data_IF_378687727485
#
_entry.id   IF_378687727485
#
_cell.length_a   1.000
_cell.length_b   1.000
_cell.length_c   1.000
_cell.angle_alpha   90.00
_cell.angle_beta   90.00
_cell.angle_gamma   90.00
#
_symmetry.space_group_name_H-M   'P 1'
#
loop_
_entity.id
_entity.type
_entity.pdbx_description
1 polymer ?
#
# COMPACT_ATOMS: atom_id res chain seq x y z
N UNK A 1 -9.35 -4.48 13.24
CA UNK A 1 -9.64 -4.74 11.90
C UNK A 1 -7.99 -5.12 11.41
N UNK A 2 -6.62 -5.27 11.39
CA UNK A 2 -5.41 -5.39 11.46
C UNK A 2 -4.96 -6.42 11.71
N UNK A 3 -5.41 -7.45 12.62
CA UNK A 3 -4.49 -8.50 12.76
C UNK A 3 -6.13 -9.91 12.78
N UNK A 4 -6.72 -9.78 11.89
CA UNK A 4 -7.70 -10.85 11.92
C UNK A 4 -7.97 -10.97 10.26
N UNK A 5 -8.21 -12.06 9.97
CA UNK A 5 -8.86 -12.81 8.88
C UNK A 5 -9.91 -11.26 8.15
N UNK A 6 -9.68 -10.90 7.11
CA UNK A 6 -10.42 -10.47 6.27
C UNK A 6 -11.85 -11.49 5.54
N UNK A 7 -12.67 -11.79 5.59
CA UNK A 7 -13.17 -12.58 5.24
C UNK A 7 -12.82 -13.79 4.72
N UNK A 8 -11.85 -14.30 6.21
CA UNK A 8 -11.19 -15.72 5.81
C UNK A 8 -10.42 -15.62 5.34
N UNK A 9 -9.66 -14.89 4.93
CA UNK A 9 -8.33 -14.69 4.31
C UNK A 9 -7.67 -14.85 5.24
N UNK A 10 -5.60 -15.57 5.10
CA UNK A 10 -4.83 -15.95 6.29
C UNK A 10 -4.13 -14.36 6.40
N UNK A 11 -4.54 -14.23 7.18
CA UNK A 11 -3.72 -12.83 7.56
C UNK A 11 -2.12 -13.06 7.71
N UNK A 12 -1.02 -12.20 7.23
CA UNK A 12 0.38 -12.49 7.32
C UNK A 12 0.81 -11.58 8.41
N UNK A 13 1.47 -12.34 9.01
CA UNK A 13 2.36 -11.42 9.65
C UNK A 13 3.41 -10.63 9.82
N UNK A 14 2.83 -8.93 9.07
CA UNK A 14 3.41 -8.21 8.69
C UNK A 14 4.51 -7.70 9.21
N UNK A 15 4.31 -7.81 11.15
CA UNK A 15 5.40 -7.17 12.09
C UNK A 15 6.51 -8.36 11.86
N UNK A 16 6.65 -9.65 10.66
CA UNK A 16 8.02 -10.02 11.08
C UNK A 16 8.79 -9.75 10.03
N UNK A 17 10.34 -9.73 10.35
CA UNK A 17 11.49 -9.38 9.51
C UNK A 17 11.29 -10.39 7.84
N UNK A 18 10.95 -11.51 8.18
CA UNK A 18 11.20 -13.15 7.37
C UNK A 18 9.86 -12.32 6.60
N UNK A 19 8.55 -12.07 6.80
CA UNK A 19 7.35 -11.77 6.14
C UNK A 19 7.60 -10.76 5.33
N UNK A 20 8.20 -9.44 5.92
CA UNK A 20 8.31 -8.18 4.87
C UNK A 20 9.13 -8.42 4.02
N UNK A 21 10.34 -9.17 3.91
CA UNK A 21 11.31 -9.73 3.28
C UNK A 21 11.13 -10.23 1.97
N UNK A 22 10.11 -11.15 2.47
CA UNK A 22 9.65 -12.13 1.55
C UNK A 22 9.01 -11.19 0.31
N UNK A 23 7.59 -10.20 0.74
CA UNK A 23 6.97 -8.89 0.27
C UNK A 23 7.56 -9.04 -0.58
N UNK A 24 8.91 -7.51 0.60
CA UNK A 24 9.78 -6.64 -0.58
C UNK A 24 10.34 -7.43 -1.92
N UNK A 25 10.86 -8.68 -1.47
CA UNK A 25 11.58 -9.30 -2.63
C UNK A 25 10.81 -9.23 -4.11
N UNK A 26 9.23 -10.05 -3.58
CA UNK A 26 8.86 -9.80 -4.59
C UNK A 26 8.21 -8.75 -5.28
N UNK A 27 8.26 -7.56 -4.68
CA UNK A 27 7.98 -6.20 -5.08
C UNK A 27 9.37 -6.01 -5.81
N UNK A 28 10.30 -6.10 -5.21
CA UNK A 28 11.86 -5.77 -6.33
C UNK A 28 11.51 -6.29 -7.41
N UNK A 29 11.83 -7.85 -7.05
CA UNK A 29 11.01 -8.56 -8.70
C UNK A 29 10.32 -7.87 -9.48
N UNK A 30 9.60 -7.30 -9.54
CA UNK A 30 8.44 -6.37 -9.80
C UNK A 30 9.02 -5.21 -10.45
N UNK A 31 9.55 -4.80 -9.43
CA UNK A 31 10.67 -3.23 -10.15
C UNK A 31 11.61 -3.64 -10.85
N UNK A 32 12.62 -4.90 -11.02
CA UNK A 32 13.37 -5.02 -11.91
C UNK A 32 12.87 -5.20 -13.19
N UNK A 33 11.56 -5.95 -13.08
CA UNK A 33 10.84 -6.27 -14.61
C UNK A 33 10.79 -5.12 -15.62
N UNK A 34 9.97 -3.91 -14.46
CA UNK A 34 10.07 -2.43 -15.09
C UNK A 34 8.83 -2.00 -15.14
N UNK A 35 7.99 -2.33 -13.44
CA UNK A 35 6.93 -2.11 -13.37
C UNK A 35 7.00 -0.66 -12.22
N UNK A 36 5.94 0.34 -12.76
CA UNK A 36 6.20 2.14 -11.87
C UNK A 36 5.64 2.22 -10.83
N UNK A 37 5.16 1.06 -10.14
CA UNK A 37 4.38 1.07 -8.77
C UNK A 37 3.33 0.13 -8.83
N UNK A 38 2.61 0.31 -7.38
CA UNK A 38 2.39 -0.79 -6.95
C UNK A 38 0.50 -0.08 -6.38
N UNK A 39 -0.72 -1.18 -6.68
CA UNK A 39 -1.38 -0.68 -6.02
C UNK A 39 -1.50 -1.72 -4.62
N UNK A 40 -1.41 -1.22 -3.16
CA UNK A 40 -1.72 -2.27 -2.43
C UNK A 40 -3.03 -2.34 -1.69
N UNK A 41 -3.47 -3.47 -2.09
CA UNK A 41 -4.56 -4.04 -1.51
C UNK A 41 -4.82 -4.22 -0.23
N UNK A 42 -6.40 -3.79 0.35
CA UNK A 42 -6.61 -4.36 1.71
C UNK A 42 -6.11 -3.36 2.63
N UNK A 43 -4.72 -2.08 2.53
CA UNK A 43 -4.03 -1.28 3.70
C UNK A 43 -4.60 -0.74 4.30
N UNK A 44 -6.13 -0.47 4.65
CA UNK A 44 -6.62 -0.48 5.70
C UNK A 44 -6.51 -1.50 7.13
N UNK A 45 -6.42 -2.70 6.22
CA UNK A 45 -6.19 -4.01 7.61
C UNK A 45 -5.00 -3.95 7.78
N UNK A 46 -3.85 -3.72 6.97
CA UNK A 46 -2.30 -3.44 7.45
C UNK A 46 -2.05 -2.37 8.47
N UNK A 47 -1.02 -2.59 9.61
CA UNK A 47 -0.66 -1.44 10.20
C UNK A 47 0.61 -0.27 9.34
N UNK A 48 -0.06 1.15 9.15
CA UNK A 48 0.79 1.70 8.51
C UNK A 48 2.45 1.68 8.96
N UNK A 49 3.00 1.23 10.25
CA UNK A 49 4.19 1.03 10.32
C UNK A 49 5.02 -0.20 10.02
N UNK A 50 3.89 -1.03 9.72
CA UNK A 50 4.76 -2.35 9.08
C UNK A 50 4.74 -2.25 7.13
N UNK A 51 3.96 -1.24 6.90
CA UNK A 51 3.96 -1.39 5.59
C UNK A 51 4.52 0.10 5.06
N UNK A 52 5.29 0.95 6.17
CA UNK A 52 6.56 1.94 5.90
C UNK A 52 7.51 0.56 5.87
N UNK A 53 7.82 -0.40 6.49
CA UNK A 53 9.10 -0.94 6.57
C UNK A 53 9.31 -2.31 5.02
N UNK A 54 8.48 -2.68 5.03
CA UNK A 54 8.27 -2.69 3.60
C UNK A 54 8.80 -2.20 2.17
N UNK A 55 8.25 -0.67 2.74
CA UNK A 55 8.44 0.24 1.33
C UNK A 55 9.81 0.51 1.22
N UNK A 56 10.69 0.81 2.83
CA UNK A 56 12.04 1.57 3.31
C UNK A 56 12.74 0.31 2.75
N UNK A 57 11.89 -1.23 2.10
CA UNK A 57 13.11 -1.73 1.27
C UNK A 57 13.50 -2.39 0.21
N UNK A 58 12.27 -1.38 -0.69
CA UNK A 58 12.25 -1.35 -1.87
C UNK A 58 13.24 -0.81 -2.08
N UNK A 59 13.28 -1.62 -3.48
CA UNK A 59 14.27 -0.51 -4.66
C UNK A 59 13.78 0.92 -5.76
N UNK A 60 14.73 1.72 -6.01
CA UNK A 60 14.65 2.14 -7.03
C UNK A 60 13.85 1.79 -8.19
N UNK A 61 13.30 2.53 -9.11
CA UNK A 61 12.93 2.01 -10.52
C UNK A 61 13.97 1.26 -11.55
N UNK A 62 13.69 0.53 -11.94
CA UNK A 62 14.55 0.27 -13.62
C UNK A 62 15.16 1.24 -14.11
N UNK A 63 16.47 1.69 -14.48
CA UNK A 63 17.15 2.48 -14.86
C UNK A 63 17.17 2.25 -16.63
N UNK A 64 16.79 1.27 -17.20
CA UNK A 64 16.12 1.10 -18.27
C UNK A 64 15.31 2.06 -19.18
N UNK A 65 14.36 2.13 -17.91
CA UNK A 65 12.90 3.31 -18.40
C UNK A 65 12.62 4.14 -17.20
N UNK A 66 13.39 4.62 -16.84
CA UNK A 66 12.91 5.44 -16.00
C UNK A 66 14.58 6.15 -15.28
N UNK A 67 14.82 7.46 -14.62
CA UNK A 67 15.98 8.29 -14.13
C UNK A 67 16.12 7.43 -13.04
N UNK A 68 17.71 7.43 -12.84
CA UNK A 68 18.31 6.83 -11.27
C UNK A 68 17.57 7.73 -10.28
N UNK A 69 17.10 6.76 -9.00
CA UNK A 69 16.83 7.41 -8.11
C UNK A 69 15.13 7.47 -8.30
N UNK A 70 15.01 7.29 -9.51
CA UNK A 70 13.14 7.20 -9.35
C UNK A 70 12.60 6.10 -8.28
N UNK A 71 11.89 7.01 -7.31
CA UNK A 71 10.59 5.54 -6.24
C UNK A 71 9.89 5.17 -6.94
N UNK A 72 9.44 3.50 -7.04
CA UNK A 72 7.81 3.44 -7.05
C UNK A 72 7.11 4.09 -6.60
N UNK A 73 5.91 4.51 -7.39
CA UNK A 73 4.79 5.15 -7.07
C UNK A 73 3.85 4.44 -6.14
N UNK A 74 3.34 4.31 -4.69
CA UNK A 74 2.42 3.77 -4.25
C UNK A 74 1.30 4.17 -3.69
N UNK A 75 0.50 3.82 -4.16
CA UNK A 75 -0.96 4.24 -3.17
C UNK A 75 -2.10 3.05 -2.56
N UNK A 76 -2.27 2.83 -1.33
CA UNK A 76 -2.82 2.51 -0.89
C UNK A 76 -4.82 2.59 -0.81
N UNK A 77 -5.11 1.04 -1.03
CA UNK A 77 -6.52 1.16 -0.54
C UNK A 77 -6.52 1.38 0.82
N UNK A 78 -7.51 2.43 1.60
CA UNK A 78 -7.93 2.68 2.79
C UNK A 78 -9.39 2.80 2.06
N UNK A 79 -10.48 2.21 2.78
CA UNK A 79 -12.27 2.63 2.56
C UNK A 79 -11.89 3.54 3.71
N UNK A 80 -12.19 4.78 3.22
CA UNK A 80 -12.52 5.29 4.62
C UNK A 80 -13.84 6.77 4.23
N UNK A 81 -15.19 6.16 4.75
CA UNK A 81 -16.07 6.76 4.69
C UNK A 81 -16.54 7.53 5.89
N UNK A 82 -15.30 7.65 6.84
CA UNK A 82 -15.61 8.80 7.84
C UNK A 82 -16.56 8.19 9.18
N UNK A 83 -17.31 7.20 8.97
CA UNK A 83 -17.77 6.40 10.41
C UNK A 83 -17.28 5.46 10.86
N UNK A 84 -15.58 5.16 10.40
CA UNK A 84 -14.40 4.02 11.24
C UNK A 84 -13.63 4.53 12.23
N UNK A 85 -12.98 3.93 13.02
CA UNK A 85 -12.00 4.73 13.52
C UNK A 85 -10.76 4.53 13.01
N UNK A 86 -10.74 4.24 11.75
CA UNK A 86 -9.26 3.55 11.47
C UNK A 86 -9.53 4.75 9.87
N UNK A 87 -8.66 5.76 9.85
CA UNK A 87 -8.86 6.37 9.01
C UNK A 87 -7.62 6.80 7.63
N UNK A 88 -7.67 7.10 6.70
CA UNK A 88 -7.17 7.64 5.58
C UNK A 88 -5.99 8.36 5.58
N UNK A 89 -5.94 9.33 6.53
CA UNK A 89 -4.95 10.47 7.04
C UNK A 89 -3.58 9.44 7.94
N UNK A 90 -3.86 7.97 8.68
CA UNK A 90 -2.81 7.12 9.22
C UNK A 90 -1.67 6.81 8.08
N UNK A 91 -2.36 6.80 7.04
CA UNK A 91 -1.43 6.48 5.58
C UNK A 91 -0.95 7.69 4.47
N UNK A 92 -1.24 8.60 5.00
CA UNK A 92 -1.23 10.06 3.76
C UNK A 92 0.33 10.01 4.13
N UNK A 93 1.03 9.55 5.28
CA UNK A 93 2.79 10.21 5.45
C UNK A 93 3.28 9.08 5.09
N UNK A 94 2.71 8.01 4.53
CA UNK A 94 3.39 6.80 3.76
C UNK A 94 3.68 6.78 2.38
N UNK A 95 2.58 6.50 2.00
CA UNK A 95 2.11 6.74 0.65
C UNK A 95 0.79 7.48 -0.20
N UNK A 96 0.39 7.87 -1.34
CA UNK A 96 -1.21 7.90 -1.59
C UNK A 96 -2.20 6.97 -0.88
N UNK A 97 -3.26 7.60 -0.63
CA UNK A 97 -4.75 6.82 -0.52
C UNK A 97 -5.55 7.06 -1.35
N UNK A 98 -6.40 6.05 -1.81
CA UNK A 98 -7.62 5.65 -2.37
C UNK A 98 -8.62 6.78 -1.47
N UNK A 99 -9.22 8.11 -2.27
CA UNK A 99 -10.37 8.68 -1.75
C UNK A 99 -11.83 7.79 -2.34
N UNK A 100 -12.12 7.27 -1.75
CA UNK A 100 -13.46 6.71 -1.59
C UNK A 100 -14.87 7.70 -1.78
N UNK A 101 -14.68 8.64 -0.79
CA UNK A 101 -15.78 10.05 -0.40
C UNK A 101 -15.82 10.51 -2.08
N UNK A 102 -14.36 11.02 -2.87
CA UNK A 102 -15.06 11.43 -3.76
C UNK A 102 -15.62 11.28 -4.93
N UNK A 103 -15.27 9.55 -5.57
CA UNK A 103 -16.45 9.12 -6.09
C UNK A 103 -17.67 8.95 -5.86
N UNK A 104 -17.74 9.04 -4.26
CA UNK A 104 -19.51 9.05 -3.88
C UNK A 104 -20.37 10.34 -3.72
N UNK A 105 -19.47 11.72 -3.79
CA UNK A 105 -19.80 12.87 -3.96
C UNK A 105 -20.05 13.13 -5.13
N UNK A 106 -19.35 12.78 -6.06
CA UNK A 106 -19.23 12.94 -7.48
C UNK A 106 -20.98 12.42 -7.97
N UNK A 107 -20.81 11.28 -7.57
CA UNK A 107 -22.19 10.64 -8.06
C UNK A 107 -23.77 11.24 -7.22
N UNK A 108 -23.31 12.12 -6.07
CA UNK A 108 -24.35 12.71 -5.16
C UNK A 108 -25.35 13.82 -6.39
N UNK A 109 -23.76 14.65 -7.06
CA UNK A 109 -24.45 16.01 -7.63
C UNK A 109 -24.78 15.66 -9.13
N UNK A 110 -24.39 14.17 -9.70
CA UNK A 110 -25.21 13.89 -11.12
C UNK A 110 -26.47 13.23 -10.95
#
# INVERSE_FOLDING_TARGET
>A
VRNCRLLGMADLKLSKDYVRDTVAGYLNHLISLGVAGFRVDAAKHMWPGDLRAVFERLHDLNTAYFTAGTKPFIYLEVIDLGNEPIKAAEYTGIARVTDFIYGIKIAEVF
#
